data_IF_981739393754
#
_entry.id   IF_981739393754
#
_cell.length_a   1.000
_cell.length_b   1.000
_cell.length_c   1.000
_cell.angle_alpha   90.00
_cell.angle_beta   90.00
_cell.angle_gamma   90.00
#
_symmetry.space_group_name_H-M   'P 1'
#
loop_
_entity.id
_entity.type
_entity.pdbx_description
1 polymer ?
#
# COMPACT_ATOMS: atom_id res chain seq x y z
N UNK A 1 -0.63 -7.43 -10.51
CA UNK A 1 -1.22 -7.60 -12.10
C UNK A 1 -2.05 -8.16 -12.57
N UNK A 2 -3.15 -8.07 -12.51
CA UNK A 2 -4.18 -8.56 -13.81
C UNK A 2 -5.49 -7.78 -13.32
N UNK A 3 -6.61 -7.07 -14.24
CA UNK A 3 -7.89 -6.45 -13.74
C UNK A 3 -8.04 -6.17 -12.41
N UNK A 4 -8.02 -4.68 -12.22
CA UNK A 4 -8.96 -4.48 -10.95
C UNK A 4 -7.44 -3.37 -10.59
N UNK A 5 -7.66 -2.26 -11.15
CA UNK A 5 -6.64 -1.30 -9.54
C UNK A 5 -7.30 -1.11 -8.56
N UNK A 6 -6.86 -2.26 -7.58
CA UNK A 6 -6.94 -2.03 -6.26
C UNK A 6 -6.63 -1.06 -5.28
N UNK A 7 -7.45 -0.60 -4.98
CA UNK A 7 -7.76 0.83 -4.19
C UNK A 7 -7.05 0.72 -3.23
N UNK A 8 -5.84 1.45 -2.58
CA UNK A 8 -5.46 0.85 -1.55
C UNK A 8 -6.28 1.15 0.33
N UNK A 9 -7.34 2.06 -0.26
CA UNK A 9 -8.15 2.41 0.94
C UNK A 9 -9.79 1.36 0.73
N UNK A 10 -9.62 0.42 -0.53
CA UNK A 10 -10.59 -0.09 -0.33
C UNK A 10 -9.95 -1.80 0.47
N UNK A 11 -9.95 -1.64 2.03
CA UNK A 11 -9.66 -2.70 2.81
C UNK A 11 -10.36 -4.24 2.45
N UNK A 12 -11.33 -4.15 2.02
CA UNK A 12 -11.90 -5.49 2.07
C UNK A 12 -11.11 -6.35 0.57
N UNK A 13 -10.10 -5.67 -0.13
CA UNK A 13 -9.14 -6.06 -1.47
C UNK A 13 -7.58 -6.76 -1.00
N UNK A 14 -7.14 -6.08 0.45
CA UNK A 14 -5.88 -6.39 0.84
C UNK A 14 -6.27 -6.79 2.37
N UNK A 15 -4.93 -7.40 2.99
CA UNK A 15 -4.69 -7.21 4.51
C UNK A 15 -3.06 -6.32 4.47
N UNK A 16 -2.89 -6.05 5.65
CA UNK A 16 -1.48 -5.87 6.11
C UNK A 16 -1.15 -7.11 6.99
N UNK A 17 -0.43 -7.82 6.24
CA UNK A 17 0.20 -8.77 7.08
C UNK A 17 1.35 -8.30 8.15
N UNK A 18 2.38 -7.07 8.09
CA UNK A 18 3.50 -6.95 8.42
C UNK A 18 3.91 -5.43 8.68
N UNK A 19 4.75 -5.23 9.51
CA UNK A 19 5.61 -3.25 9.38
C UNK A 19 6.67 -3.79 9.45
N UNK A 20 7.64 -3.95 8.86
CA UNK A 20 8.82 -4.12 8.72
C UNK A 20 10.31 -3.19 9.64
N UNK A 21 11.18 -3.33 9.64
CA UNK A 21 11.90 -2.35 10.83
C UNK A 21 12.32 -1.47 10.31
N UNK A 22 12.40 -1.14 8.56
CA UNK A 22 12.45 0.12 8.07
C UNK A 22 11.45 0.79 7.70
N UNK A 23 10.13 0.54 8.26
CA UNK A 23 8.74 1.47 8.17
C UNK A 23 8.01 0.90 6.76
N UNK A 24 8.59 -0.23 6.14
CA UNK A 24 7.61 -0.83 5.05
C UNK A 24 6.36 -1.65 5.20
N UNK A 25 5.42 -1.36 4.29
CA UNK A 25 4.25 -2.12 4.86
C UNK A 25 3.74 -3.60 4.03
N UNK A 26 4.25 -4.64 4.54
CA UNK A 26 3.93 -5.83 3.39
C UNK A 26 1.94 -5.86 3.61
N UNK A 27 1.54 -6.29 2.39
CA UNK A 27 0.02 -6.36 1.93
C UNK A 27 0.18 -7.45 0.96
N UNK A 28 -0.87 -8.70 1.27
CA UNK A 28 -1.46 -9.50 0.73
C UNK A 28 -2.80 -8.84 -0.10
N UNK A 29 -2.54 -8.86 -0.91
CA UNK A 29 -3.41 -8.26 -2.20
C UNK A 29 -4.32 -9.62 -2.69
N UNK A 30 -5.24 -9.28 -2.10
CA UNK A 30 -6.65 -10.86 -2.88
C UNK A 30 -7.11 -10.43 -4.09
N UNK A 31 -7.39 -11.77 -5.13
CA UNK A 31 -8.42 -11.55 -6.27
C UNK A 31 -9.38 -11.18 -5.92
N UNK A 32 -10.33 -10.26 -6.73
CA UNK A 32 -11.54 -9.88 -6.81
C UNK A 32 -12.87 -11.44 -6.87
N UNK A 33 -12.06 -12.41 -7.31
CA UNK A 33 -12.71 -13.71 -7.47
C UNK A 33 -12.68 -14.52 -6.33
N UNK A 34 -12.24 -13.75 -4.89
CA UNK A 34 -11.87 -14.33 -4.01
C UNK A 34 -13.07 -16.22 -3.45
N UNK A 35 -14.56 -16.25 -3.79
CA UNK A 35 -15.23 -16.61 -3.83
C UNK A 35 -15.92 -17.20 -4.39
N UNK A 36 -15.50 -17.21 -5.62
CA UNK A 36 -15.32 -18.05 -7.17
C UNK A 36 -14.53 -19.25 -7.46
N UNK A 37 -13.47 -18.95 -7.15
CA UNK A 37 -12.49 -19.84 -7.37
C UNK A 37 -11.45 -19.92 -6.40
N UNK A 38 -10.65 -20.84 -5.96
CA UNK A 38 -8.99 -20.71 -5.21
C UNK A 38 -8.61 -20.07 -6.51
N UNK A 39 -7.72 -18.98 -6.17
CA UNK A 39 -6.73 -17.88 -6.94
C UNK A 39 -6.18 -17.65 -5.64
N UNK A 40 -4.54 -17.18 -6.96
CA UNK A 40 -3.53 -16.97 -5.75
C UNK A 40 -3.27 -15.26 -5.56
N UNK A 41 -3.01 -15.10 -3.85
CA UNK A 41 -2.83 -13.62 -3.63
C UNK A 41 -1.80 -13.33 -4.46
N UNK A 42 -1.94 -12.09 -3.85
CA UNK A 42 0.01 -11.36 -4.31
C UNK A 42 0.63 -10.82 -3.23
N UNK A 43 1.56 -11.40 -2.37
CA UNK A 43 2.29 -10.44 -1.72
C UNK A 43 3.18 -9.03 -2.23
N UNK A 44 2.71 -7.87 -1.48
CA UNK A 44 3.60 -6.55 -2.23
C UNK A 44 4.41 -6.13 -0.89
N UNK A 45 5.23 -5.19 -1.03
CA UNK A 45 6.31 -4.70 -0.22
C UNK A 45 5.76 -2.79 -0.62
N UNK A 46 5.47 -2.25 0.19
CA UNK A 46 5.78 -0.78 0.66
C UNK A 46 6.79 -0.21 0.48
N UNK A 47 6.53 1.00 -0.14
CA UNK A 47 7.91 2.03 -0.06
C UNK A 47 7.81 2.50 1.30
N UNK A 48 9.07 2.55 2.05
CA UNK A 48 8.95 3.25 3.53
C UNK A 48 8.63 4.72 3.46
N UNK A 49 7.69 5.36 4.20
CA UNK A 49 6.85 6.50 4.41
C UNK A 49 8.56 7.38 4.40
N UNK A 50 9.24 7.64 5.47
CA UNK A 50 10.04 8.75 5.64
C UNK A 50 11.02 8.37 4.58
N UNK A 51 11.11 7.33 3.42
CA UNK A 51 12.26 7.60 2.38
C UNK A 51 11.27 7.91 1.14
N UNK A 52 9.85 8.11 0.75
CA UNK A 52 9.04 8.51 0.00
C UNK A 52 9.15 10.60 -0.07
N UNK A 53 8.75 10.63 1.56
CA UNK A 53 9.01 11.83 2.18
C UNK A 53 9.85 12.37 1.86
N UNK A 54 11.08 11.70 2.05
CA UNK A 54 12.74 12.61 1.44
C UNK A 54 12.78 12.78 0.25
N UNK A 55 12.37 12.09 -0.41
CA UNK A 55 12.16 12.18 -2.19
C UNK A 55 11.06 13.09 -2.39
N UNK A 56 10.07 13.07 -1.80
CA UNK A 56 9.41 14.75 -2.31
C UNK A 56 9.82 15.97 -1.80
N UNK A 57 11.07 16.12 -1.06
CA UNK A 57 11.59 17.06 -0.30
C UNK A 57 12.15 17.61 -1.56
N UNK A 58 13.23 16.43 -1.67
CA UNK A 58 14.20 15.91 -2.86
C UNK A 58 13.96 16.67 -4.07
N UNK A 59 12.32 16.74 -4.46
CA UNK A 59 12.21 17.05 -5.52
C UNK A 59 11.05 18.60 -5.45
N UNK A 60 11.38 19.39 -4.19
CA UNK A 60 11.26 20.34 -3.73
C UNK A 60 10.09 20.36 -3.65
N UNK A 61 9.24 19.50 -3.49
CA UNK A 61 7.72 19.12 -2.85
C UNK A 61 7.43 19.90 -1.26
N UNK A 62 6.49 19.91 -0.61
CA UNK A 62 6.63 20.46 1.02
C UNK A 62 5.54 18.91 1.71
N UNK A 63 6.38 18.55 2.44
CA UNK A 63 6.63 17.51 2.84
C UNK A 63 4.85 17.82 3.86
N UNK A 64 4.63 18.58 4.42
CA UNK A 64 3.64 18.96 5.46
C UNK A 64 2.42 18.70 4.78
N UNK A 65 1.75 19.35 3.60
CA UNK A 65 0.85 18.90 2.52
C UNK A 65 0.85 16.95 2.32
N UNK A 66 1.24 16.26 2.55
CA UNK A 66 1.13 15.17 2.66
C UNK A 66 1.04 14.56 3.96
N UNK A 67 1.02 15.11 5.06
CA UNK A 67 0.79 14.51 6.65
C UNK A 67 -0.77 14.04 6.69
N UNK A 68 -1.45 13.89 5.52
CA UNK A 68 -2.62 13.00 5.70
C UNK A 68 -2.80 11.58 4.56
N UNK A 69 -1.72 11.26 3.61
CA UNK A 69 -1.82 10.36 2.96
C UNK A 69 -1.54 8.74 3.37
N UNK A 70 -1.51 8.61 4.48
CA UNK A 70 -1.00 7.54 5.14
C UNK A 70 -2.52 7.62 6.44
N UNK A 71 -3.25 8.57 6.94
CA UNK A 71 -4.44 8.83 7.72
C UNK A 71 -5.74 8.45 6.69
N UNK A 72 -6.70 7.07 6.82
CA UNK A 72 -7.46 5.98 6.21
C UNK A 72 -8.38 6.29 7.22
N UNK A 73 -8.68 7.44 7.97
CA UNK A 73 -10.34 7.32 8.77
C UNK A 73 -10.60 8.67 8.91
#
# INVERSE_FOLDING_TARGET
>A
PRLGKNYIRAQQHHSLLSVLPDGSRVYEFHPWEKNLALADTFVDTDVPIYDYLKELERRGENIDDYNTIWYYY
#
